data_IF_689071583454
#
_entry.id   IF_689071583454
#
_cell.length_a   1.000
_cell.length_b   1.000
_cell.length_c   1.000
_cell.angle_alpha   90.00
_cell.angle_beta   90.00
_cell.angle_gamma   90.00
#
_symmetry.space_group_name_H-M   'P 1'
#
loop_
_entity.id
_entity.type
_entity.pdbx_description
1 polymer ?
#
# COMPACT_ATOMS: atom_id res chain seq x y z
N UNK A 1 -16.47 -42.09 1.93
CA UNK A 1 -15.57 -40.65 2.68
C UNK A 1 -15.43 -39.93 1.74
N UNK A 2 -16.08 -39.05 1.24
CA UNK A 2 -15.85 -37.66 0.09
C UNK A 2 -14.51 -37.10 0.67
N UNK A 3 -13.96 -36.37 -0.37
CA UNK A 3 -12.94 -35.69 -0.48
C UNK A 3 -13.14 -34.36 0.03
N UNK A 4 -14.60 -33.95 0.05
CA UNK A 4 -14.94 -32.57 0.77
C UNK A 4 -14.45 -32.39 2.43
N UNK A 5 -14.43 -33.01 3.11
CA UNK A 5 -13.68 -33.15 4.80
C UNK A 5 -12.68 -33.05 4.82
N UNK A 6 -11.39 -32.45 4.10
CA UNK A 6 -10.32 -32.87 4.65
C UNK A 6 -9.69 -30.87 4.71
N UNK A 7 -10.73 -30.07 4.40
CA UNK A 7 -10.15 -28.45 3.77
C UNK A 7 -11.04 -27.58 4.64
N UNK A 8 -10.39 -27.78 5.91
CA UNK A 8 -10.80 -26.72 6.96
C UNK A 8 -10.28 -25.12 6.79
N UNK A 9 -11.07 -24.32 6.25
CA UNK A 9 -10.72 -23.00 6.21
C UNK A 9 -9.70 -22.48 7.16
N UNK A 10 -9.38 -22.80 8.49
CA UNK A 10 -8.81 -22.41 9.46
C UNK A 10 -6.76 -23.53 8.97
N UNK A 11 -7.09 -24.41 8.23
CA UNK A 11 -5.48 -25.13 7.36
C UNK A 11 -5.04 -23.97 6.75
N UNK A 12 -5.61 -23.68 5.44
CA UNK A 12 -5.37 -22.63 4.42
C UNK A 12 -4.87 -21.37 5.17
N UNK A 13 -5.06 -20.41 5.71
CA UNK A 13 -4.85 -19.65 6.54
C UNK A 13 -3.49 -19.72 7.63
N UNK A 14 -3.40 -20.49 8.32
CA UNK A 14 -2.45 -21.22 8.90
C UNK A 14 -1.33 -21.58 8.07
N UNK A 15 -1.28 -22.25 7.06
CA UNK A 15 -0.06 -22.12 6.29
C UNK A 15 0.16 -20.73 5.26
N UNK A 16 -1.09 -20.12 5.11
CA UNK A 16 -0.43 -19.03 4.54
C UNK A 16 0.72 -17.78 5.26
N UNK A 17 -0.15 -18.00 6.80
CA UNK A 17 0.94 -16.94 7.31
C UNK A 17 1.96 -17.43 7.91
N UNK A 18 2.23 -18.65 8.24
CA UNK A 18 3.68 -19.60 8.19
C UNK A 18 4.28 -18.91 7.18
N UNK A 19 4.00 -19.08 5.86
CA UNK A 19 5.19 -18.92 4.97
C UNK A 19 4.97 -17.48 4.50
N UNK A 20 4.02 -16.81 4.97
CA UNK A 20 4.24 -15.17 5.17
C UNK A 20 5.52 -14.82 6.17
N UNK A 21 5.28 -15.40 6.97
CA UNK A 21 6.22 -15.00 8.61
C UNK A 21 7.56 -15.67 8.14
N UNK A 22 8.00 -16.72 7.61
CA UNK A 22 8.93 -16.91 7.36
C UNK A 22 9.38 -16.18 6.05
N UNK A 23 9.33 -15.49 5.02
CA UNK A 23 9.49 -14.36 4.31
C UNK A 23 9.64 -13.66 4.52
N UNK A 24 9.14 -13.06 5.05
CA UNK A 24 9.38 -11.77 5.95
C UNK A 24 10.56 -11.97 7.37
N UNK A 25 10.67 -13.25 7.45
CA UNK A 25 12.30 -13.41 8.79
C UNK A 25 13.48 -13.70 7.42
N UNK A 26 13.31 -14.36 6.43
CA UNK A 26 14.21 -14.47 5.36
C UNK A 26 14.84 -12.67 4.73
N UNK A 27 13.77 -12.44 4.16
CA UNK A 27 13.95 -10.70 3.91
C UNK A 27 14.75 -9.86 4.76
N UNK A 28 13.66 -9.59 5.93
CA UNK A 28 14.92 -9.15 7.17
C UNK A 28 16.31 -9.50 7.42
N UNK A 29 16.59 -10.77 7.13
CA UNK A 29 17.99 -11.65 7.24
C UNK A 29 18.71 -10.96 6.21
N UNK A 30 17.81 -11.11 5.09
CA UNK A 30 18.85 -11.12 3.52
C UNK A 30 19.20 -9.18 3.85
N UNK A 31 18.17 -8.59 4.24
CA UNK A 31 18.31 -6.91 3.80
C UNK A 31 19.17 -6.77 5.10
N UNK A 32 19.66 -7.42 5.92
CA UNK A 32 20.45 -7.22 7.26
C UNK A 32 21.96 -7.47 6.91
N UNK A 33 22.62 -8.77 5.84
CA UNK A 33 23.46 -8.97 5.48
C UNK A 33 23.79 -8.72 3.94
N UNK A 34 23.21 -7.76 3.34
CA UNK A 34 23.48 -7.27 2.66
C UNK A 34 24.41 -6.31 2.80
N UNK A 35 25.37 -6.37 1.57
CA UNK A 35 26.62 -5.27 2.07
C UNK A 35 26.13 -4.20 0.12
N UNK A 36 25.23 -3.88 -0.05
CA UNK A 36 24.63 -2.79 -1.07
C UNK A 36 24.69 -1.77 -0.53
N UNK A 37 25.14 -0.92 -0.89
CA UNK A 37 24.81 0.78 -0.49
C UNK A 37 23.57 1.68 -1.55
N UNK A 38 23.18 2.64 -0.30
CA UNK A 38 21.49 2.47 -0.47
C UNK A 38 21.91 2.95 -2.41
N UNK A 39 21.01 2.80 -3.01
CA UNK A 39 20.08 3.54 -4.50
C UNK A 39 20.53 5.18 -3.81
N UNK A 40 20.43 5.31 -5.04
CA UNK A 40 20.35 7.52 -5.09
C UNK A 40 18.99 7.86 -4.61
N UNK A 41 17.73 7.35 -5.20
CA UNK A 41 16.50 7.31 -4.54
C UNK A 41 16.25 7.19 -3.13
N UNK A 42 17.17 5.54 -2.76
CA UNK A 42 16.68 5.45 -1.36
C UNK A 42 17.31 6.92 -0.21
N UNK A 43 18.57 6.84 -0.66
CA UNK A 43 19.77 7.80 -0.34
C UNK A 43 18.70 8.90 0.04
N UNK A 44 18.25 9.62 -1.29
CA UNK A 44 17.42 11.06 -1.31
C UNK A 44 16.27 10.77 -0.35
N UNK A 45 15.13 9.60 -0.16
CA UNK A 45 14.33 9.80 0.71
C UNK A 45 14.94 9.41 2.08
N UNK A 46 15.81 8.38 2.50
CA UNK A 46 16.61 8.91 4.34
C UNK A 46 16.99 10.46 4.22
N UNK A 47 17.55 10.99 3.19
CA UNK A 47 17.79 12.50 3.75
C UNK A 47 16.44 13.23 3.70
N UNK A 48 15.07 13.11 3.22
CA UNK A 48 14.18 13.61 3.47
C UNK A 48 13.50 13.25 4.83
N UNK A 49 14.16 12.53 5.33
CA UNK A 49 14.07 12.33 7.09
C UNK A 49 14.36 12.87 7.86
N UNK A 50 15.58 13.90 7.69
CA UNK A 50 16.30 14.54 8.77
C UNK A 50 15.22 16.11 8.82
N UNK A 51 14.65 16.29 8.00
CA UNK A 51 13.64 17.36 8.23
C UNK A 51 11.97 16.77 7.49
N UNK A 52 11.24 16.37 8.75
CA UNK A 52 9.63 16.21 8.42
C UNK A 52 9.01 16.99 7.65
N UNK A 53 8.43 17.09 6.76
CA UNK A 53 7.68 18.12 5.64
C UNK A 53 6.03 17.38 5.46
N UNK A 54 5.66 17.88 4.78
CA UNK A 54 4.15 17.16 4.31
C UNK A 54 4.46 16.89 3.15
N UNK A 55 5.57 17.17 2.46
CA UNK A 55 5.60 17.26 0.88
C UNK A 55 7.11 17.60 0.36
N UNK A 56 7.67 16.57 -0.10
CA UNK A 56 9.51 17.17 -0.94
C UNK A 56 8.94 17.33 -2.35
N UNK A 57 10.04 17.62 -2.97
CA UNK A 57 10.20 18.28 -4.21
C UNK A 57 9.66 16.81 -5.04
N UNK A 58 9.80 15.68 -5.21
CA UNK A 58 9.70 14.80 -6.44
C UNK A 58 8.25 13.87 -5.52
N UNK A 59 8.22 13.23 -4.20
CA UNK A 59 7.27 12.58 -3.56
C UNK A 59 6.33 13.11 -2.80
N UNK A 60 5.47 12.59 -2.67
CA UNK A 60 4.32 12.65 -0.96
C UNK A 60 5.19 12.31 0.17
N UNK A 61 4.99 12.71 1.29
CA UNK A 61 5.55 12.47 2.35
C UNK A 61 6.23 11.17 2.97
N UNK A 62 5.06 9.87 2.69
CA UNK A 62 5.09 8.96 3.65
C UNK A 62 6.44 8.35 3.24
N UNK A 63 7.04 8.54 2.46
CA UNK A 63 8.35 7.40 2.54
C UNK A 63 9.20 7.83 3.03
N UNK A 64 9.04 9.45 3.27
CA UNK A 64 10.39 9.79 4.52
C UNK A 64 10.26 9.69 5.59
N UNK A 65 8.74 9.78 5.82
CA UNK A 65 8.40 9.42 7.41
C UNK A 65 8.38 8.31 8.16
N UNK A 66 8.30 7.04 6.98
CA UNK A 66 8.43 5.73 7.75
C UNK A 66 10.04 5.80 7.74
N UNK A 67 10.99 6.00 6.68
CA UNK A 67 12.34 5.62 7.10
C UNK A 67 12.61 6.44 8.09
N UNK A 68 12.55 7.93 8.28
CA UNK A 68 12.37 8.55 9.43
C UNK A 68 12.36 7.93 10.84
N UNK A 69 11.24 7.02 11.34
CA UNK A 69 10.15 6.37 11.98
C UNK A 69 11.63 4.75 12.70
N UNK A 70 11.77 4.30 11.23
CA UNK A 70 12.66 3.09 11.66
C UNK A 70 14.50 3.54 11.85
N UNK A 71 14.54 4.60 11.48
CA UNK A 71 16.55 4.95 11.20
C UNK A 71 15.94 5.66 12.87
N UNK A 72 15.15 6.61 13.09
CA UNK A 72 15.45 7.63 14.86
C UNK A 72 15.61 6.00 15.92
N UNK A 73 14.84 4.76 15.88
CA UNK A 73 15.29 3.56 16.56
C UNK A 73 16.00 2.69 16.53
N UNK A 74 16.44 2.60 15.62
CA UNK A 74 17.79 1.49 15.14
C UNK A 74 18.68 2.05 14.23
N UNK A 75 18.90 2.96 13.73
CA UNK A 75 19.62 4.31 13.39
C UNK A 75 19.73 3.71 12.19
N UNK A 76 20.91 4.15 11.35
CA UNK A 76 20.61 5.10 9.77
C UNK A 76 22.01 3.98 9.09
N UNK A 77 21.76 2.81 9.53
CA UNK A 77 22.73 2.04 8.73
C UNK A 77 21.61 1.38 7.66
N UNK A 78 22.23 1.22 6.62
CA UNK A 78 21.47 0.93 4.94
C UNK A 78 19.98 -0.20 4.90
N UNK A 79 20.84 -1.56 5.82
CA UNK A 79 19.63 -2.22 6.16
C UNK A 79 18.13 -1.96 7.23
N UNK A 80 18.56 -0.66 7.55
CA UNK A 80 17.44 -0.05 8.76
C UNK A 80 17.00 0.55 7.63
N UNK A 81 17.55 1.51 6.67
CA UNK A 81 16.34 2.01 5.67
C UNK A 81 16.14 1.54 5.07
N UNK A 82 16.19 0.37 4.49
CA UNK A 82 15.36 -1.01 3.59
C UNK A 82 14.49 -1.65 4.52
N UNK A 83 14.28 -1.94 5.55
CA UNK A 83 13.85 -2.75 6.25
C UNK A 83 12.07 -2.66 6.31
N UNK A 84 11.54 -1.00 6.31
CA UNK A 84 10.22 -1.33 5.89
C UNK A 84 9.72 -1.70 4.95
N UNK A 85 10.10 -1.92 3.61
CA UNK A 85 10.56 -2.59 2.68
C UNK A 85 9.60 -4.14 2.35
N UNK A 86 9.90 -4.58 3.72
CA UNK A 86 10.04 -6.41 3.63
C UNK A 86 8.58 -6.27 4.58
N UNK A 87 8.38 -5.52 5.57
CA UNK A 87 6.60 -5.46 6.35
C UNK A 87 5.79 -4.76 5.45
N UNK A 88 5.88 -3.94 4.18
CA UNK A 88 5.26 -3.45 3.29
C UNK A 88 4.91 -4.69 2.66
N UNK A 89 5.42 -5.48 1.90
CA UNK A 89 5.62 -6.76 0.89
C UNK A 89 4.49 -7.27 1.42
N UNK A 90 4.64 -7.68 2.71
CA UNK A 90 4.25 -8.55 3.97
C UNK A 90 2.84 -8.69 3.89
N UNK A 91 2.91 -7.09 4.36
CA UNK A 91 1.01 -6.50 5.05
C UNK A 91 0.35 -6.46 3.10
N UNK A 92 0.95 -5.88 2.38
CA UNK A 92 0.50 -6.35 1.07
C UNK A 92 -0.40 -7.62 0.58
N UNK A 93 0.84 -8.94 0.68
CA UNK A 93 0.10 -10.16 0.57
C UNK A 93 -1.03 -10.92 1.83
N UNK A 94 -1.19 -9.84 2.87
CA UNK A 94 -1.81 -10.25 3.99
C UNK A 94 -3.07 -9.49 3.36
N UNK A 95 -3.08 -8.61 2.92
CA UNK A 95 -4.44 -7.67 2.09
C UNK A 95 -5.01 -8.42 1.49
N UNK A 96 -3.83 -9.47 0.35
CA UNK A 96 -4.36 -9.68 -1.10
C UNK A 96 -5.05 -10.98 -0.35
N UNK A 97 -4.88 -12.26 0.56
CA UNK A 97 -4.81 -12.61 1.24
C UNK A 97 -6.36 -12.98 1.46
N UNK A 98 -6.91 -11.77 2.38
CA UNK A 98 -8.32 -11.14 2.69
C UNK A 98 -9.10 -10.86 2.12
N UNK A 99 -8.55 -10.29 0.66
CA UNK A 99 -9.80 -9.83 -0.27
C UNK A 99 -10.33 -11.41 -1.22
N UNK A 100 -9.13 -12.36 -1.26
CA UNK A 100 -8.95 -13.57 -2.45
C UNK A 100 -9.67 -14.35 -1.24
N UNK A 101 -9.57 -14.41 0.08
CA UNK A 101 -10.20 -15.41 1.19
C UNK A 101 -11.80 -15.13 0.84
N UNK A 102 -12.14 -13.59 1.05
CA UNK A 102 -13.55 -12.94 1.08
C UNK A 102 -14.80 -13.43 -0.14
N UNK A 103 -13.84 -13.05 -1.40
CA UNK A 103 -14.21 -13.12 -2.76
C UNK A 103 -14.39 -14.97 -3.30
N UNK A 104 -13.72 -15.82 -2.72
CA UNK A 104 -13.34 -17.20 -3.14
C UNK A 104 -12.93 -18.68 -2.33
N UNK A 105 -12.96 -17.84 -0.97
CA UNK A 105 -12.30 -19.19 0.16
C UNK A 105 -11.06 -18.97 0.28
N UNK A 106 -10.62 -19.44 1.05
CA UNK A 106 -9.29 -19.35 1.98
C UNK A 106 -8.48 -19.91 1.17
N UNK A 107 -8.24 -21.01 0.60
CA UNK A 107 -7.66 -21.71 -0.45
C UNK A 107 -7.28 -20.87 -1.53
N UNK A 108 -8.12 -20.20 -2.32
CA UNK A 108 -7.13 -19.52 -3.46
C UNK A 108 -7.06 -18.26 -2.66
N UNK A 109 -7.28 -17.31 -1.43
CA UNK A 109 -6.56 -16.35 -0.96
C UNK A 109 -5.28 -16.87 -0.42
N UNK A 110 -4.54 -17.98 -0.07
CA UNK A 110 -3.35 -18.91 -0.18
C UNK A 110 -3.10 -18.47 -1.11
N UNK A 111 -3.19 -19.18 -2.73
CA UNK A 111 -2.62 -19.28 -3.82
C UNK A 111 -2.29 -17.67 -4.37
N UNK A 112 -3.20 -16.61 -4.00
CA UNK A 112 -3.33 -15.43 -4.62
C UNK A 112 -2.19 -14.78 -4.12
N UNK A 113 -1.98 -15.05 -2.09
CA UNK A 113 -1.38 -14.11 -1.27
C UNK A 113 -0.02 -14.74 -1.57
N UNK A 114 0.37 -15.97 -1.53
CA UNK A 114 1.60 -16.50 -2.00
C UNK A 114 2.30 -16.47 -3.29
N UNK A 115 1.41 -16.75 -4.07
CA UNK A 115 1.96 -15.97 -5.57
C UNK A 115 2.31 -14.31 -5.72
N UNK A 116 1.77 -13.55 -5.27
CA UNK A 116 2.09 -12.41 -5.04
C UNK A 116 3.68 -11.96 -4.61
N UNK A 117 3.30 -13.05 -3.40
CA UNK A 117 4.47 -12.90 -2.17
C UNK A 117 5.92 -13.39 -3.07
N UNK A 118 5.73 -14.36 -3.54
CA UNK A 118 6.88 -15.06 -4.25
C UNK A 118 7.16 -14.75 -6.03
N UNK A 119 6.77 -13.38 -6.68
CA UNK A 119 7.16 -12.82 -7.55
C UNK A 119 8.24 -12.20 -7.77
N UNK A 120 9.26 -12.51 -8.45
CA UNK A 120 10.12 -11.97 -8.68
C UNK A 120 10.55 -10.35 -8.37
N UNK A 121 9.32 -9.81 -8.81
CA UNK A 121 9.52 -8.38 -9.11
C UNK A 121 9.49 -7.65 -7.09
N UNK A 122 8.52 -8.87 -6.80
CA UNK A 122 7.84 -8.37 -4.87
C UNK A 122 9.29 -9.01 -4.33
N UNK A 123 9.95 -10.14 -4.72
CA UNK A 123 11.20 -10.41 -3.97
C UNK A 123 12.09 -9.22 -3.79
N UNK A 124 12.56 -8.78 -4.91
CA UNK A 124 13.58 -7.89 -5.60
C UNK A 124 12.81 -6.31 -4.52
N UNK A 125 11.66 -5.96 -4.95
CA UNK A 125 11.11 -4.88 -4.41
C UNK A 125 10.92 -5.02 -2.70
N UNK A 126 11.05 -5.65 -2.29
CA UNK A 126 10.93 -6.33 -0.54
C UNK A 126 12.53 -6.21 -0.18
N UNK A 127 13.39 -5.79 -0.63
CA UNK A 127 14.59 -5.57 -0.07
C UNK A 127 15.11 -4.38 -0.70
N UNK A 128 14.45 -3.43 -0.60
CA UNK A 128 14.82 -2.13 -1.64
C UNK A 128 13.46 -1.11 -1.44
N UNK A 129 13.67 -0.10 -0.54
CA UNK A 129 12.30 0.58 -0.44
C UNK A 129 12.36 1.43 -1.46
N UNK A 130 11.18 1.87 -1.72
CA UNK A 130 10.78 2.74 -3.41
C UNK A 130 8.98 3.04 -2.60
N UNK A 131 8.57 3.98 -3.07
CA UNK A 131 7.39 4.78 -3.23
C UNK A 131 6.16 3.56 -3.72
N UNK A 132 6.54 2.47 -4.67
CA UNK A 132 6.07 1.44 -5.22
C UNK A 132 5.47 0.87 -4.15
N UNK A 133 6.39 -0.23 -3.16
CA UNK A 133 6.34 -1.03 -2.27
C UNK A 133 5.98 -0.32 -1.25
N UNK A 134 5.78 1.05 -0.82
CA UNK A 134 4.83 1.95 -0.07
C UNK A 134 3.39 1.48 -0.67
N UNK A 135 3.07 1.77 -1.61
CA UNK A 135 1.61 2.60 -2.20
C UNK A 135 1.17 0.98 -2.18
N UNK A 136 2.00 0.03 -2.57
CA UNK A 136 0.94 -1.50 -2.51
C UNK A 136 0.31 -2.18 -1.58
N UNK A 137 0.35 -1.84 -0.22
CA UNK A 137 -0.44 -2.32 0.87
C UNK A 137 -1.43 -1.94 0.75
N UNK A 138 -1.66 -0.26 1.01
CA UNK A 138 -2.46 0.44 0.91
C UNK A 138 -3.50 0.26 -0.23
N UNK A 139 -3.06 0.19 -1.57
CA UNK A 139 -3.94 -0.49 -2.40
C UNK A 139 -4.34 -1.63 -2.23
N UNK A 140 -4.06 -2.16 -1.70
CA UNK A 140 -4.54 -4.17 -1.93
C UNK A 140 -5.72 -3.58 -0.35
N UNK A 141 -5.37 -3.12 0.91
CA UNK A 141 -6.15 -2.77 1.80
C UNK A 141 -7.39 -1.85 1.20
N UNK A 142 -7.04 -1.02 0.35
CA UNK A 142 -8.07 -0.24 -0.37
C UNK A 142 -9.19 -1.40 -0.90
N UNK A 143 -8.68 -1.89 -1.74
CA UNK A 143 -9.25 -2.87 -2.44
C UNK A 143 -10.37 -3.93 -1.47
N UNK A 144 -9.68 -4.62 -0.45
CA UNK A 144 -10.22 -5.34 0.61
C UNK A 144 -11.38 -4.33 1.04
N UNK A 145 -10.87 -3.50 1.55
CA UNK A 145 -12.02 -2.65 2.23
C UNK A 145 -13.60 -2.41 1.53
N UNK A 146 -13.05 -1.62 0.10
CA UNK A 146 -14.05 -1.58 -0.46
C UNK A 146 -14.87 -2.98 -1.34
N UNK A 147 -14.67 -3.99 -1.19
CA UNK A 147 -15.18 -5.37 -1.05
C UNK A 147 -15.82 -5.27 0.04
N UNK A 148 -15.39 -5.35 1.31
CA UNK A 148 -16.48 -5.52 2.33
C UNK A 148 -17.28 -4.43 2.58
N UNK A 149 -17.17 -3.42 1.97
CA UNK A 149 -18.20 -2.33 2.28
C UNK A 149 -19.47 -2.86 1.16
N UNK A 150 -19.10 -2.93 0.25
CA UNK A 150 -19.70 -3.52 -1.24
C UNK A 150 -20.62 -4.38 -0.96
N UNK A 151 -20.00 -5.59 -0.18
CA UNK A 151 -20.59 -6.53 0.50
C UNK A 151 -22.18 -6.69 1.97
N UNK A 152 -21.42 -5.06 2.63
CA UNK A 152 -22.24 -5.03 3.88
C UNK A 152 -21.74 -5.73 5.00
N UNK A 153 -20.08 -6.19 5.11
CA UNK A 153 -19.61 -6.83 5.45
C UNK A 153 -18.46 -5.56 6.84
N UNK A 154 -19.36 -5.38 7.90
CA UNK A 154 -18.41 -4.47 9.41
C UNK A 154 -18.15 -3.55 8.09
N UNK A 155 -19.91 -2.63 8.09
CA UNK A 155 -20.26 -1.59 6.89
C UNK A 155 -19.40 -0.28 7.39
N UNK A 156 -19.15 0.43 8.43
CA UNK A 156 -18.61 1.34 9.13
C UNK A 156 -16.65 1.12 8.83
N UNK A 157 -16.47 -0.05 9.45
CA UNK A 157 -15.11 -0.14 9.38
C UNK A 157 -14.33 -0.37 8.60
N UNK A 158 -15.38 -1.05 7.16
CA UNK A 158 -14.60 -1.11 6.18
C UNK A 158 -14.83 0.27 5.57
N UNK A 159 -15.43 1.21 5.50
CA UNK A 159 -15.88 2.81 5.35
C UNK A 159 -14.56 3.43 5.83
N UNK A 160 -14.55 3.28 6.80
CA UNK A 160 -13.34 3.98 7.43
C UNK A 160 -11.90 3.58 6.71
N UNK A 161 -11.78 2.21 6.80
CA UNK A 161 -10.70 1.81 6.21
C UNK A 161 -10.42 1.74 4.84
N UNK A 162 -11.35 2.07 4.23
CA UNK A 162 -11.02 2.22 3.22
C UNK A 162 -10.55 3.81 2.22
N UNK A 163 -11.36 4.84 3.61
CA UNK A 163 -11.02 6.24 3.32
C UNK A 163 -8.88 6.06 3.77
N UNK A 164 -8.97 5.39 5.41
CA UNK A 164 -7.60 5.74 5.44
C UNK A 164 -6.78 5.28 4.47
N UNK A 165 -7.15 4.11 3.74
CA UNK A 165 -6.09 3.14 2.95
C UNK A 165 -5.45 4.09 1.61
N UNK A 166 -6.94 4.87 1.20
CA UNK A 166 -7.18 5.46 -0.46
C UNK A 166 -6.03 7.04 0.76
N UNK A 167 -6.09 7.40 1.71
CA UNK A 167 -5.36 9.06 2.17
C UNK A 167 -4.05 8.25 2.32
N UNK A 168 -3.73 7.21 2.92
CA UNK A 168 -2.22 6.73 3.38
C UNK A 168 -1.76 6.51 1.68
N UNK A 169 -2.71 5.94 1.13
CA UNK A 169 -1.72 5.36 -0.46
C UNK A 169 -1.51 7.16 -1.47
N UNK A 170 -2.12 7.68 -0.99
CA UNK A 170 -2.01 9.67 -1.81
C UNK A 170 -1.08 9.94 -1.22
N UNK A 171 -0.33 9.67 -0.11
CA UNK A 171 0.00 10.20 0.64
C UNK A 171 1.82 9.40 0.38
N UNK A 172 1.19 8.06 -0.05
CA UNK A 172 2.60 7.17 -0.55
C UNK A 172 2.95 7.54 -1.91
N UNK A 173 2.27 7.89 -3.03
CA UNK A 173 2.32 7.98 -4.30
C UNK A 173 1.28 8.64 -4.84
N UNK A 174 1.23 9.74 -6.22
CA UNK A 174 0.24 10.15 -6.95
C UNK A 174 -0.36 8.62 -7.76
N UNK A 175 -0.09 7.76 -7.80
CA UNK A 175 -0.69 6.49 -8.97
C UNK A 175 -2.10 6.33 -7.89
N UNK A 176 -2.12 6.49 -6.60
CA UNK A 176 -3.24 5.80 -6.02
C UNK A 176 -4.58 6.54 -7.25
N UNK A 177 -3.70 7.66 -7.84
CA UNK A 177 -5.33 8.47 -8.41
C UNK A 177 -5.26 7.26 -9.79
N UNK A 178 -4.86 5.94 -9.99
CA UNK A 178 -5.42 5.27 -10.72
C UNK A 178 -6.60 4.01 -9.85
N UNK A 179 -6.53 4.47 -8.51
CA UNK A 179 -7.40 3.54 -7.56
C UNK A 179 -8.68 4.59 -8.07
N UNK A 180 -8.24 5.62 -7.56
CA UNK A 180 -9.88 6.69 -7.61
C UNK A 180 -10.48 6.66 -8.95
N UNK A 181 -9.74 6.68 -10.30
CA UNK A 181 -10.35 6.80 -11.29
C UNK A 181 -11.41 5.03 -11.32
N UNK A 182 -10.23 3.60 -10.92
CA UNK A 182 -10.88 2.55 -10.66
C UNK A 182 -12.51 2.72 -10.17
N UNK A 183 -12.81 3.25 -8.75
CA UNK A 183 -13.54 3.75 -8.24
C UNK A 183 -14.76 4.50 -8.90
N UNK A 184 -14.58 5.49 -9.94
CA UNK A 184 -15.58 5.86 -11.12
C UNK A 184 -16.06 4.57 -11.99
N UNK A 185 -15.04 3.89 -12.48
CA UNK A 185 -15.42 3.04 -13.58
C UNK A 185 -16.55 2.01 -12.61
N UNK A 186 -16.32 1.65 -11.50
CA UNK A 186 -16.74 0.61 -10.60
C UNK A 186 -18.19 1.28 -10.65
N UNK A 187 -17.96 2.89 -10.38
CA UNK A 187 -19.64 3.82 -9.91
C UNK A 187 -20.56 3.18 -11.00
N UNK A 188 -20.09 2.79 -12.05
CA UNK A 188 -20.55 3.35 -13.55
C UNK A 188 -21.37 1.71 -14.00
N UNK A 189 -20.35 0.93 -13.39
CA UNK A 189 -20.80 -0.95 -14.17
C UNK A 189 -21.93 -1.48 -12.89
N UNK A 190 -20.84 -1.27 -11.72
CA UNK A 190 -21.84 -1.95 -10.52
C UNK A 190 -22.57 -1.56 -9.46
N UNK A 191 -23.87 -2.01 -9.67
CA UNK A 191 -24.64 -1.02 -8.98
C UNK A 191 -24.90 -1.35 -7.25
N UNK A 192 -24.15 -2.47 -6.69
CA UNK A 192 -24.15 -2.55 -5.60
C UNK A 192 -22.83 -2.02 -5.18
N UNK A 193 -21.75 -1.60 -5.30
CA UNK A 193 -20.73 -0.59 -5.57
C UNK A 193 -21.05 0.23 -4.93
N UNK A 194 -22.15 0.92 -6.00
CA UNK A 194 -22.90 2.53 -6.25
C UNK A 194 -23.60 2.63 -5.06
N UNK A 195 -24.14 1.53 -4.83
CA UNK A 195 -25.09 1.89 -3.52
C UNK A 195 -24.58 1.89 -2.11
N UNK A 196 -23.36 1.75 -2.42
CA UNK A 196 -22.52 1.11 -1.05
C UNK A 196 -21.72 2.31 -1.41
N UNK A 197 -20.74 3.14 -1.84
CA UNK A 197 -20.22 4.90 -2.04
C UNK A 197 -20.93 5.44 -2.12
N UNK A 198 -21.77 5.67 -2.62
CA UNK A 198 -22.66 6.84 -2.82
C UNK A 198 -23.56 6.89 -0.82
N UNK A 199 -23.55 6.16 -0.36
CA UNK A 199 -24.23 6.35 0.66
C UNK A 199 -23.53 7.16 1.94
N UNK A 200 -24.06 7.57 2.74
CA UNK A 200 -23.39 8.28 3.92
C UNK A 200 -21.83 7.96 4.15
N UNK A 201 -21.67 6.02 4.44
CA UNK A 201 -20.31 5.16 4.73
C UNK A 201 -19.46 5.39 3.81
N UNK A 202 -19.80 5.98 2.38
CA UNK A 202 -18.72 5.61 1.47
C UNK A 202 -18.50 7.58 1.69
N UNK A 203 -19.50 8.20 1.71
CA UNK A 203 -19.06 10.00 2.16
C UNK A 203 -17.96 9.78 3.26
N UNK A 204 -17.98 9.31 4.09
CA UNK A 204 -17.55 8.95 5.38
C UNK A 204 -16.11 8.50 5.31
N UNK A 205 -15.56 7.30 3.99
CA UNK A 205 -14.65 6.97 3.44
C UNK A 205 -13.97 8.34 2.55
N UNK A 206 -15.00 8.92 1.87
CA UNK A 206 -13.85 10.35 1.23
C UNK A 206 -13.59 11.12 1.92
N UNK A 207 -14.50 11.65 3.11
CA UNK A 207 -14.05 12.85 4.48
C UNK A 207 -12.87 12.17 4.47
N UNK A 208 -12.31 10.81 5.05
CA UNK A 208 -11.42 10.16 5.73
C UNK A 208 -10.00 10.65 4.59
N UNK A 209 -10.45 10.21 3.90
CA UNK A 209 -9.20 10.16 2.47
C UNK A 209 -8.52 11.45 1.92
N UNK A 210 -10.12 12.33 2.09
CA UNK A 210 -9.46 14.10 2.14
C UNK A 210 -8.90 14.67 3.14
N UNK A 211 -9.10 14.23 4.11
CA UNK A 211 -8.53 14.99 5.59
C UNK A 211 -7.59 14.28 5.87
N UNK A 212 -6.95 12.95 5.29
CA UNK A 212 -5.57 12.66 5.64
C UNK A 212 -4.59 13.23 4.64
N UNK A 213 -4.91 13.75 3.40
CA UNK A 213 -4.56 14.28 2.32
C UNK A 213 -4.51 15.44 2.30
N UNK A 214 -5.19 16.27 3.14
CA UNK A 214 -5.40 18.10 2.67
C UNK A 214 -4.49 18.64 3.03
N UNK A 215 -3.15 18.47 4.53
CA UNK A 215 -2.37 18.64 4.84
C UNK A 215 -1.18 18.60 3.73
N UNK A 216 -0.76 17.44 3.17
CA UNK A 216 0.04 17.20 1.88
C UNK A 216 -0.09 18.45 0.54
N UNK A 217 -1.84 18.49 0.25
CA UNK A 217 -2.08 19.75 -0.96
C UNK A 217 -2.01 20.90 -0.37
N UNK A 218 -2.05 21.16 1.28
CA UNK A 218 -1.81 22.63 1.81
C UNK A 218 -0.43 23.22 1.63
N UNK A 219 0.58 21.99 1.99
CA UNK A 219 1.99 22.22 1.88
C UNK A 219 2.25 22.08 0.44
N UNK A 220 1.51 21.36 -0.80
CA UNK A 220 2.12 21.94 -2.63
C UNK A 220 1.61 23.25 -2.44
N UNK A 221 0.22 23.66 -1.83
CA UNK A 221 -0.44 25.15 -2.43
C UNK A 221 0.49 26.45 -1.92
N UNK A 222 1.45 25.88 -0.96
CA UNK A 222 2.49 27.08 -0.21
C UNK A 222 4.03 26.88 -0.97
N UNK A 223 3.87 25.92 -1.35
CA UNK A 223 5.65 25.22 -2.31
C UNK A 223 5.72 25.30 -3.83
N UNK A 224 4.18 26.49 -4.46
CA UNK A 224 4.17 26.60 -5.69
C UNK A 224 4.02 24.79 -6.59
N UNK A 225 3.33 23.93 -5.67
CA UNK A 225 2.86 22.88 -6.23
C UNK A 225 4.12 21.70 -6.78
N UNK A 226 5.29 21.97 -6.24
CA UNK A 226 6.72 21.20 -6.51
C UNK A 226 6.54 19.95 -6.81
N UNK A 227 5.77 19.16 -5.97
CA UNK A 227 5.67 17.52 -6.15
C UNK A 227 4.65 17.53 -7.45
N UNK A 228 4.21 17.79 -7.54
CA UNK A 228 2.68 17.70 -8.89
C UNK A 228 3.55 18.40 -10.10
N UNK A 229 4.28 19.54 -10.13
CA UNK A 229 4.96 19.90 -11.41
C UNK A 229 5.94 18.90 -12.21
N UNK A 230 6.59 18.56 -10.60
CA UNK A 230 7.53 17.11 -11.23
C UNK A 230 7.17 15.57 -11.68
N UNK A 231 5.95 15.82 -11.09
CA UNK A 231 5.11 14.21 -11.30
C UNK A 231 5.03 14.69 -13.00
N UNK A 232 3.98 16.06 -13.31
CA UNK A 232 3.80 16.06 -14.63
C UNK A 232 5.23 16.22 -15.75
N UNK A 233 5.91 16.36 -15.42
CA UNK A 233 7.34 16.62 -16.30
C UNK A 233 7.50 15.21 -16.10
N UNK A 234 7.66 14.60 -15.65
CA UNK A 234 8.31 13.31 -15.18
C UNK A 234 7.37 12.23 -15.87
N UNK A 235 6.18 12.53 -15.96
CA UNK A 235 4.97 11.33 -17.35
C UNK A 235 4.75 12.10 -18.58
N UNK A 236 5.81 13.12 -18.91
CA UNK A 236 6.25 13.96 -20.14
C UNK A 236 4.84 13.87 -20.62
N UNK A 237 3.69 14.76 -20.03
CA UNK A 237 2.28 15.18 -20.19
C UNK A 237 2.82 17.03 -20.82
N UNK A 238 3.67 17.43 -21.06
CA UNK A 238 4.01 18.89 -21.39
C UNK A 238 5.30 19.01 -21.93
N UNK A 239 5.88 17.58 -22.39
CA UNK A 239 6.67 17.44 -23.74
C UNK A 239 6.14 17.69 -25.45
N UNK A 240 6.80 18.85 -25.94
CA UNK A 240 5.97 18.62 -27.09
C UNK A 240 6.93 17.40 -28.03
N UNK A 241 5.75 17.04 -28.40
CA UNK A 241 6.26 15.46 -29.49
C UNK A 241 6.29 16.31 -30.49
#
# INVERSE_FOLDING_TARGET
MTVEESESPGRWQTITFAVLAMLLVLRVVFTGISPLNLYADEAQYWRWGDTLEWGYYSKPPMIAWIIHAVTAVLGDAEWAVRLPAAFLHTAGATFIYFLARDMYGARVGMFASLGYALMPAVILSSVVISTDGLLIPFWCAALWALWRLRSGQGAWVSALGLGVAVGLGFLSKYAMLYFAIGIVLVLLIDVQSRRALLSWKGLAALAVAAAIFAPHLAWNAANDFKTVSHTVDNANLGGDL
#
